data_IF_251414729188
#
_entry.id   IF_251414729188
#
_cell.length_a   1.000
_cell.length_b   1.000
_cell.length_c   1.000
_cell.angle_alpha   90.00
_cell.angle_beta   90.00
_cell.angle_gamma   90.00
#
_symmetry.space_group_name_H-M   'P 1'
#
loop_
_entity.id
_entity.type
_entity.pdbx_description
1 polymer ?
#
# COMPACT_ATOMS: atom_id res chain seq x y z
N UNK A 1 -12.95 12.38 -13.15
CA UNK A 1 -12.09 11.63 -12.05
C UNK A 1 -13.24 12.17 -10.49
N UNK A 2 -13.58 12.85 -10.73
CA UNK A 2 -14.14 13.57 -9.50
C UNK A 2 -15.83 12.71 -9.38
N UNK A 3 -16.17 12.67 -9.68
CA UNK A 3 -17.40 11.22 -9.74
C UNK A 3 -17.15 9.85 -9.45
N UNK A 4 -16.20 9.51 -9.86
CA UNK A 4 -15.95 8.54 -9.43
C UNK A 4 -15.35 7.89 -8.04
N UNK A 5 -14.73 8.41 -7.99
CA UNK A 5 -14.07 8.85 -6.52
C UNK A 5 -14.74 9.68 -5.25
N UNK A 6 -16.03 10.38 -5.24
CA UNK A 6 -16.53 9.93 -4.73
C UNK A 6 -17.72 8.77 -4.22
N UNK A 7 -17.64 8.30 -5.08
CA UNK A 7 -18.59 7.14 -4.98
C UNK A 7 -17.55 6.01 -4.47
N UNK A 8 -17.00 5.44 -5.39
CA UNK A 8 -16.28 3.74 -4.93
C UNK A 8 -15.02 4.09 -4.57
N UNK A 9 -14.02 5.11 -4.98
CA UNK A 9 -12.71 5.46 -4.77
C UNK A 9 -11.79 4.42 -5.30
N UNK A 10 -12.07 3.74 -6.19
CA UNK A 10 -11.16 2.94 -7.18
C UNK A 10 -11.22 3.53 -8.59
N UNK A 11 -10.26 3.50 -9.23
CA UNK A 11 -9.89 3.87 -10.42
C UNK A 11 -8.89 2.94 -11.49
N UNK A 12 -9.44 2.35 -12.69
CA UNK A 12 -8.39 1.22 -13.48
C UNK A 12 -8.23 2.85 -14.61
N UNK A 13 -6.59 2.61 -13.98
CA UNK A 13 -6.03 3.57 -14.76
C UNK A 13 -5.04 2.94 -16.21
N UNK A 14 -5.17 3.56 -17.14
CA UNK A 14 -4.72 3.06 -18.26
C UNK A 14 -3.78 4.16 -19.14
N UNK A 15 -3.20 3.92 -20.49
CA UNK A 15 -2.40 5.10 -20.55
C UNK A 15 -1.81 5.93 -19.62
N UNK A 16 -1.56 5.08 -18.62
CA UNK A 16 -0.97 6.25 -17.47
C UNK A 16 0.80 6.97 -18.01
N UNK A 17 1.43 6.86 -19.25
CA UNK A 17 2.68 7.13 -19.18
C UNK A 17 3.87 6.30 -18.86
N UNK A 18 3.83 5.54 -18.00
CA UNK A 18 4.71 5.09 -17.15
C UNK A 18 5.45 3.97 -18.25
N UNK A 19 6.67 3.81 -18.00
CA UNK A 19 7.36 2.34 -18.99
C UNK A 19 7.12 1.91 -18.76
N UNK A 20 6.62 1.00 -19.43
CA UNK A 20 6.15 -0.85 -19.06
C UNK A 20 7.18 -2.05 -18.95
N UNK A 21 8.80 -1.77 -19.24
CA UNK A 21 9.59 -2.56 -19.20
C UNK A 21 9.86 -2.32 -17.61
N UNK A 22 9.75 -1.02 -17.22
CA UNK A 22 9.86 -1.26 -15.35
C UNK A 22 9.27 -1.48 -14.76
N UNK A 23 7.93 -1.69 -15.18
CA UNK A 23 6.86 -2.66 -15.12
C UNK A 23 7.69 -3.88 -14.78
N UNK A 24 7.23 -4.39 -16.21
CA UNK A 24 7.77 -5.75 -15.74
C UNK A 24 9.01 -6.23 -15.35
N UNK A 25 10.19 -5.66 -15.36
CA UNK A 25 11.38 -6.05 -14.60
C UNK A 25 11.12 -6.03 -13.36
N UNK A 26 10.08 -4.85 -12.58
CA UNK A 26 9.86 -5.13 -11.39
C UNK A 26 9.18 -6.05 -11.15
N UNK A 27 7.96 -6.48 -11.93
CA UNK A 27 7.43 -8.15 -11.35
C UNK A 27 8.04 -8.79 -12.03
N UNK A 28 9.01 -9.38 -12.65
CA UNK A 28 10.09 -10.16 -12.76
C UNK A 28 10.90 -10.60 -11.22
N UNK A 29 11.51 -9.28 -11.03
CA UNK A 29 12.40 -9.69 -9.54
C UNK A 29 11.35 -9.94 -8.37
N UNK A 30 10.12 -9.83 -8.50
CA UNK A 30 9.56 -9.87 -7.26
C UNK A 30 9.31 -11.21 -7.28
N UNK A 31 8.95 -11.96 -8.49
CA UNK A 31 8.47 -13.30 -9.29
C UNK A 31 9.54 -14.15 -8.40
N UNK A 32 11.11 -13.73 -8.79
CA UNK A 32 12.10 -14.02 -8.66
C UNK A 32 12.39 -14.35 -7.08
N UNK A 33 12.49 -13.07 -6.19
CA UNK A 33 11.99 -13.07 -4.95
C UNK A 33 11.51 -14.14 -4.26
N UNK A 34 10.27 -14.00 -4.48
CA UNK A 34 9.09 -15.04 -3.58
C UNK A 34 9.28 -16.54 -4.04
N UNK A 35 10.11 -16.80 -5.69
CA UNK A 35 10.55 -17.96 -5.64
C UNK A 35 11.49 -18.52 -5.00
N UNK A 36 12.29 -17.93 -4.03
CA UNK A 36 13.47 -18.15 -3.43
C UNK A 36 13.17 -19.38 -2.45
N UNK A 37 13.45 -20.14 -1.84
CA UNK A 37 13.17 -21.12 -0.36
C UNK A 37 12.79 -20.21 0.46
N UNK A 38 11.59 -20.74 1.54
CA UNK A 38 11.37 -19.67 2.40
C UNK A 38 12.42 -18.96 3.48
N UNK A 39 13.74 -20.43 4.06
CA UNK A 39 14.33 -19.95 5.15
C UNK A 39 15.45 -19.09 4.29
N UNK A 40 15.70 -19.06 2.63
CA UNK A 40 16.37 -17.98 2.32
C UNK A 40 15.60 -16.42 2.22
N UNK A 41 14.47 -16.25 2.17
CA UNK A 41 13.67 -15.56 1.67
C UNK A 41 14.16 -14.83 3.51
N UNK A 42 13.67 -15.47 4.52
CA UNK A 42 13.61 -15.03 6.07
C UNK A 42 15.15 -14.33 6.47
N UNK A 43 16.54 -14.88 5.41
CA UNK A 43 17.29 -13.62 5.66
C UNK A 43 17.35 -12.44 5.69
N UNK A 44 16.68 -11.82 4.70
CA UNK A 44 15.97 -10.80 4.50
C UNK A 44 15.08 -10.14 5.53
N UNK A 45 14.16 -10.54 6.44
CA UNK A 45 13.69 -10.50 7.74
C UNK A 45 14.05 -9.38 8.74
N UNK A 46 13.47 -8.38 8.87
CA UNK A 46 14.08 -7.34 9.73
C UNK A 46 14.42 -7.92 11.08
N UNK A 47 15.24 -7.46 12.04
CA UNK A 47 15.54 -8.12 12.88
C UNK A 47 14.59 -7.42 14.48
N UNK A 48 14.21 -6.81 14.14
CA UNK A 48 12.99 -5.68 14.93
C UNK A 48 11.36 -5.87 14.20
N UNK A 49 10.62 -6.27 14.89
CA UNK A 49 9.21 -5.87 14.11
C UNK A 49 8.55 -4.18 14.08
N UNK A 50 9.26 -2.99 14.69
CA UNK A 50 9.15 -1.72 14.38
C UNK A 50 9.93 -1.40 13.28
N UNK A 51 10.36 -2.58 12.54
CA UNK A 51 11.51 -2.10 11.80
C UNK A 51 10.64 -2.61 10.13
N UNK A 52 9.86 -2.03 9.41
CA UNK A 52 8.64 -2.26 8.71
C UNK A 52 9.90 -2.05 6.84
N UNK A 53 10.65 -3.24 7.06
CA UNK A 53 11.59 -3.29 5.77
C UNK A 53 11.71 -4.45 5.40
N UNK A 54 12.26 -5.14 4.23
CA UNK A 54 12.67 -6.37 3.54
C UNK A 54 11.18 -7.22 3.98
N UNK A 55 11.36 -8.64 4.20
CA UNK A 55 10.78 -9.64 4.58
C UNK A 55 9.70 -9.90 5.74
N UNK A 56 8.73 -10.38 5.45
CA UNK A 56 7.37 -10.42 5.90
C UNK A 56 6.87 -12.01 5.45
N UNK A 57 6.83 -13.12 6.44
CA UNK A 57 6.46 -14.45 5.95
C UNK A 57 4.79 -14.17 6.03
N UNK A 58 4.13 -15.56 5.43
CA UNK A 58 2.48 -15.87 5.61
C UNK A 58 2.22 -15.80 7.26
N UNK A 59 1.13 -15.09 7.05
CA UNK A 59 0.65 -15.19 8.41
C UNK A 59 0.61 -14.03 9.34
N UNK A 60 2.04 -13.74 8.96
CA UNK A 60 2.30 -12.25 9.62
C UNK A 60 1.84 -11.05 9.62
N UNK A 61 0.84 -10.37 8.59
CA UNK A 61 0.18 -9.55 9.11
C UNK A 61 -1.41 -9.91 8.87
N UNK A 62 -2.31 -8.85 9.67
CA UNK A 62 -3.46 -9.33 10.18
C UNK A 62 -4.62 -7.73 9.92
N UNK A 63 -4.67 -7.56 8.33
CA UNK A 63 -5.48 -5.80 7.60
C UNK A 63 -6.51 -6.36 8.29
N UNK A 64 -7.48 -7.27 8.50
CA UNK A 64 -9.17 -7.60 8.86
C UNK A 64 -9.08 -6.68 10.10
N UNK A 65 -8.14 -6.75 11.44
CA UNK A 65 -8.02 -6.49 12.61
C UNK A 65 -8.16 -5.08 13.04
N UNK A 66 -7.30 -3.90 11.43
CA UNK A 66 -7.63 -2.66 11.85
C UNK A 66 -8.55 -1.87 11.69
N UNK A 67 -9.57 -2.43 10.89
CA UNK A 67 -11.06 -1.97 11.25
C UNK A 67 -11.33 -2.79 12.64
N UNK A 68 -10.88 -3.21 13.49
CA UNK A 68 -11.52 -3.50 14.77
C UNK A 68 -12.26 -5.25 15.27
N UNK A 69 -12.11 -5.33 14.30
CA UNK A 69 -12.82 -6.64 13.99
C UNK A 69 -11.58 -8.11 14.93
N UNK A 70 -12.27 -8.02 15.52
CA UNK A 70 -11.37 -9.22 17.07
C UNK A 70 -11.13 -10.60 16.47
N UNK A 71 -12.18 -10.97 15.66
CA UNK A 71 -11.84 -12.48 14.94
C UNK A 71 -11.45 -12.80 13.62
N UNK A 72 -10.85 -11.40 12.89
CA UNK A 72 -9.56 -11.49 11.95
C UNK A 72 -8.68 -12.11 11.91
N UNK A 73 -8.87 -13.31 11.05
CA UNK A 73 -7.27 -14.27 10.77
C UNK A 73 -6.10 -13.75 10.63
N UNK A 74 -5.42 -14.15 10.12
CA UNK A 74 -3.61 -13.74 9.75
C UNK A 74 -4.44 -13.82 8.28
N UNK A 75 -3.62 -13.51 7.30
CA UNK A 75 -3.02 -12.77 5.82
C UNK A 75 -2.81 -13.70 5.15
N UNK A 76 -3.63 -14.51 3.77
CA UNK A 76 -2.66 -15.58 3.57
C UNK A 76 -1.70 -14.72 2.65
N UNK A 77 -0.73 -14.27 3.40
CA UNK A 77 0.08 -13.73 2.13
C UNK A 77 1.65 -13.99 2.62
N UNK A 78 2.41 -13.36 1.84
CA UNK A 78 3.91 -13.65 2.42
C UNK A 78 4.20 -11.63 1.64
N UNK A 79 5.46 -10.95 2.23
CA UNK A 79 5.53 -9.90 1.40
C UNK A 79 6.71 -9.46 1.95
N UNK A 80 7.42 -8.26 0.83
CA UNK A 80 8.33 -8.01 0.66
C UNK A 80 8.58 -6.21 0.71
N UNK A 81 9.14 -5.36 1.93
CA UNK A 81 8.42 -4.21 1.76
C UNK A 81 9.66 -3.30 1.62
N UNK A 82 9.45 -1.59 1.44
CA UNK A 82 10.78 -1.10 0.98
C UNK A 82 10.04 0.56 0.90
N UNK A 83 10.95 1.44 1.77
CA UNK A 83 10.42 2.52 1.41
C UNK A 83 11.43 3.58 0.31
N UNK A 84 11.10 5.00 -0.10
CA UNK A 84 13.06 5.90 -0.29
C UNK A 84 13.84 5.53 -0.42
N UNK A 85 14.29 4.99 -1.10
CA UNK A 85 16.07 5.28 -0.88
C UNK A 85 16.35 6.82 -0.53
N UNK A 86 17.12 6.96 0.37
CA UNK A 86 17.70 8.33 0.40
C UNK A 86 19.83 8.51 0.50
N UNK A 87 19.86 9.73 -0.94
CA UNK A 87 21.26 9.76 -0.76
C UNK A 87 22.00 10.35 0.14
N UNK A 88 23.35 9.75 0.18
CA UNK A 88 23.98 10.40 1.89
C UNK A 88 24.18 12.00 2.21
N UNK A 89 23.64 12.67 0.81
CA UNK A 89 23.82 13.60 0.47
C UNK A 89 21.95 14.52 1.06
N UNK A 90 21.10 13.50 1.47
CA UNK A 90 19.87 14.24 1.92
C UNK A 90 19.69 14.78 3.04
N UNK A 91 18.69 15.88 3.28
CA UNK A 91 18.77 17.06 3.80
C UNK A 91 18.57 16.53 5.21
N UNK A 92 18.59 17.50 6.49
CA UNK A 92 18.20 17.19 7.68
C UNK A 92 16.82 16.72 8.13
N UNK A 93 16.19 17.26 7.68
CA UNK A 93 14.51 16.44 7.24
C UNK A 93 14.70 15.14 8.16
N UNK A 94 15.42 14.26 7.30
CA UNK A 94 15.53 12.75 7.19
C UNK A 94 16.19 12.23 7.99
N UNK A 95 17.35 12.92 8.84
CA UNK A 95 17.88 12.52 9.81
C UNK A 95 17.81 12.58 11.24
N UNK A 96 16.83 13.43 11.66
CA UNK A 96 16.96 13.84 12.68
C UNK A 96 15.34 13.80 13.51
N UNK A 97 15.18 13.88 14.59
CA UNK A 97 14.27 13.09 15.49
C UNK A 97 13.40 12.02 14.83
N UNK A 98 11.93 12.32 14.99
CA UNK A 98 11.44 11.39 14.25
C UNK A 98 11.40 10.88 13.15
N UNK A 99 12.24 11.56 11.99
CA UNK A 99 12.85 11.09 10.69
C UNK A 99 13.76 9.58 10.75
N UNK A 100 14.10 9.45 12.28
CA UNK A 100 15.31 8.57 11.97
C UNK A 100 14.55 7.00 12.44
N UNK A 101 13.44 6.87 12.64
CA UNK A 101 12.34 6.17 12.50
C UNK A 101 11.74 6.06 11.38
N UNK A 102 11.04 6.98 10.90
CA UNK A 102 10.73 6.56 9.37
C UNK A 102 11.51 6.23 8.65
N UNK A 103 12.33 6.96 8.10
CA UNK A 103 13.63 6.70 6.78
C UNK A 103 14.81 5.84 7.35
N UNK A 104 14.36 4.79 7.81
CA UNK A 104 15.34 3.70 8.17
C UNK A 104 15.76 2.98 7.18
N UNK A 105 16.81 2.44 6.85
CA UNK A 105 17.50 1.94 5.74
C UNK A 105 16.65 0.55 5.10
N UNK A 106 16.37 0.49 4.01
CA UNK A 106 15.57 -0.78 3.42
C UNK A 106 16.32 -1.66 3.43
N UNK A 107 16.48 -3.50 3.85
CA UNK A 107 16.79 -4.78 3.66
C UNK A 107 16.90 -5.08 1.99
N UNK A 108 17.90 -5.51 1.57
CA UNK A 108 18.35 -5.79 0.31
C UNK A 108 18.69 -7.25 0.00
N UNK A 109 18.02 -8.09 -0.84
CA UNK A 109 18.75 -9.18 -1.41
C UNK A 109 19.91 -9.11 -2.28
N UNK A 110 20.96 -8.15 -2.17
CA UNK A 110 21.64 -7.56 -3.28
C UNK A 110 23.05 -9.30 -3.53
N UNK A 111 22.96 -10.17 -2.70
CA UNK A 111 23.77 -10.46 -2.85
C UNK A 111 23.12 -12.10 -3.27
N UNK A 112 22.20 -12.29 -3.14
CA UNK A 112 21.08 -13.71 -3.94
C UNK A 112 20.08 -12.68 -5.46
N UNK A 113 19.99 -11.67 -5.16
CA UNK A 113 19.55 -10.79 -6.16
C UNK A 113 20.02 -9.91 -6.36
N UNK A 114 21.26 -9.89 -7.51
CA UNK A 114 21.53 -8.23 -7.27
C UNK A 114 20.60 -7.41 -8.13
N UNK A 115 19.94 -8.14 -9.01
CA UNK A 115 19.02 -7.14 -9.88
C UNK A 115 17.82 -6.75 -9.30
N UNK A 116 17.63 -6.59 -7.81
CA UNK A 116 16.03 -7.17 -7.73
C UNK A 116 16.21 -5.11 -6.53
N UNK A 117 17.41 -5.06 -6.13
CA UNK A 117 17.42 -3.45 -5.30
C UNK A 117 17.08 -2.55 -7.00
N UNK A 118 17.91 -2.71 -7.94
CA UNK A 118 17.94 -1.93 -8.70
C UNK A 118 16.29 -1.93 -9.60
N UNK A 119 16.04 -2.87 -9.89
CA UNK A 119 14.41 -2.89 -10.59
C UNK A 119 13.30 -2.31 -10.05
N UNK A 120 13.21 -2.40 -8.63
CA UNK A 120 12.74 -2.20 -7.37
C UNK A 120 12.48 -0.72 -7.42
N UNK A 121 13.61 0.32 -7.05
CA UNK A 121 13.99 1.26 -7.20
C UNK A 121 13.45 2.29 -8.46
N UNK A 122 13.73 1.75 -9.76
CA UNK A 122 13.49 2.53 -10.89
C UNK A 122 12.05 2.59 -11.04
N UNK A 123 11.00 1.04 -10.26
CA UNK A 123 9.74 0.70 -10.57
C UNK A 123 9.53 2.18 -9.18
N UNK A 124 9.66 2.19 -8.04
CA UNK A 124 9.47 3.28 -7.44
C UNK A 124 9.16 4.73 -7.83
N UNK A 125 10.23 5.24 -8.31
CA UNK A 125 10.46 6.50 -9.34
C UNK A 125 9.28 6.57 -9.94
N UNK A 126 9.15 5.99 -10.99
CA UNK A 126 8.25 5.82 -11.79
C UNK A 126 6.85 5.83 -11.23
N UNK A 127 6.40 5.39 -9.89
CA UNK A 127 5.58 5.21 -9.21
C UNK A 127 5.17 7.02 -8.77
N UNK A 128 6.72 7.32 -8.00
CA UNK A 128 6.82 8.68 -7.72
C UNK A 128 6.20 9.67 -8.37
N UNK A 129 6.88 9.40 -9.56
CA UNK A 129 6.58 10.46 -10.74
C UNK A 129 4.95 10.39 -11.32
N UNK A 130 4.40 9.30 -11.52
CA UNK A 130 3.11 9.11 -12.07
C UNK A 130 2.06 9.31 -10.41
N UNK A 131 2.06 9.51 -9.29
CA UNK A 131 1.28 9.37 -7.80
C UNK A 131 1.43 11.21 -8.06
N UNK A 132 2.23 12.02 -8.05
CA UNK A 132 2.60 13.46 -8.25
C UNK A 132 1.49 13.67 -9.54
N UNK A 133 1.51 13.15 -10.44
CA UNK A 133 0.79 14.25 -11.89
C UNK A 133 -0.78 13.54 -11.21
N UNK A 134 -1.00 12.30 -10.94
CA UNK A 134 -2.37 11.95 -10.11
C UNK A 134 -2.66 12.81 -9.06
N UNK A 135 -2.12 13.34 -8.29
CA UNK A 135 -2.25 14.36 -7.41
C UNK A 135 -2.85 15.78 -7.66
N UNK A 136 -1.83 15.82 -8.37
CA UNK A 136 -2.57 17.21 -9.36
C UNK A 136 -4.04 17.29 -9.80
N UNK A 137 -4.15 16.07 -10.82
CA UNK A 137 -5.46 15.68 -11.59
C UNK A 137 -6.07 15.75 -10.54
N UNK A 138 -6.00 15.47 -9.46
CA UNK A 138 -7.15 15.30 -8.09
C UNK A 138 -7.38 16.80 -7.71
N UNK A 139 -5.99 17.51 -7.57
CA UNK A 139 -6.39 18.96 -6.83
C UNK A 139 -7.40 20.23 -8.05
N UNK A 140 -7.18 19.83 -9.17
CA UNK A 140 -7.65 20.08 -10.57
C UNK A 140 -9.19 20.18 -9.93
N UNK A 141 -9.62 18.56 -9.77
CA UNK A 141 -11.03 17.31 -10.06
C UNK A 141 -11.26 18.77 -8.63
N UNK A 142 -10.95 19.11 -7.91
CA UNK A 142 -11.08 19.64 -6.35
C UNK A 142 -12.10 21.24 -6.64
N UNK A 143 -11.40 21.81 -7.44
CA UNK A 143 -11.36 23.43 -7.71
C UNK A 143 -10.26 24.04 -6.80
N UNK A 144 -9.15 23.74 -6.74
CA UNK A 144 -8.22 24.09 -5.49
C UNK A 144 -6.81 24.10 -6.74
N UNK A 145 -5.85 25.13 -6.43
CA UNK A 145 -4.47 25.24 -6.65
C UNK A 145 -4.10 23.57 -7.55
N UNK A 146 -3.32 23.58 -8.69
CA UNK A 146 -3.00 22.47 -9.24
C UNK A 146 -1.77 21.13 -8.60
N UNK A 147 -0.87 22.75 -8.03
CA UNK A 147 0.14 22.42 -7.16
C UNK A 147 -0.41 22.00 -5.44
N UNK A 148 -1.39 22.33 -5.09
CA UNK A 148 -2.23 22.32 -3.41
C UNK A 148 -1.35 21.22 -3.03
N UNK A 149 -1.18 20.22 -3.50
CA UNK A 149 -0.36 19.29 -2.27
C UNK A 149 0.70 19.01 -2.63
N UNK A 150 1.71 19.57 -3.56
CA UNK A 150 3.19 19.49 -3.90
C UNK A 150 3.83 19.56 -2.37
N UNK A 151 3.96 20.93 -1.74
CA UNK A 151 4.50 21.21 -1.01
C UNK A 151 4.10 20.02 1.22
N UNK A 152 3.63 19.20 0.46
CA UNK A 152 2.90 18.13 1.05
C UNK A 152 3.27 16.64 1.34
N UNK A 153 3.80 16.33 -0.16
CA UNK A 153 4.53 15.45 -0.73
C UNK A 153 5.67 15.31 -1.20
N UNK A 154 6.70 16.18 -1.40
CA UNK A 154 7.84 16.14 -1.91
C UNK A 154 8.85 15.54 -1.13
N UNK A 155 8.51 15.32 0.16
CA UNK A 155 9.60 14.51 1.47
C UNK A 155 8.61 13.26 1.43
N UNK A 156 7.93 12.99 0.98
CA UNK A 156 7.02 11.50 1.22
C UNK A 156 7.89 10.26 2.10
N UNK A 157 6.80 10.05 3.20
CA UNK A 157 7.32 8.41 3.94
C UNK A 157 6.43 7.56 3.29
N UNK A 158 6.39 7.20 1.49
CA UNK A 158 5.85 6.08 1.01
C UNK A 158 6.21 4.71 1.03
N UNK A 159 5.34 3.88 1.18
CA UNK A 159 5.76 2.70 1.35
C UNK A 159 5.26 1.78 0.27
N UNK A 160 6.61 0.92 -0.78
CA UNK A 160 6.26 0.02 -1.67
C UNK A 160 6.22 -1.16 -1.27
N UNK A 161 5.32 -1.88 -1.19
CA UNK A 161 5.24 -3.55 -1.06
C UNK A 161 4.86 -4.58 -2.29
N UNK A 162 5.37 -5.26 -2.22
CA UNK A 162 5.24 -6.88 -3.11
C UNK A 162 4.59 -7.71 -1.90
N UNK A 163 3.32 -8.02 -2.68
CA UNK A 163 2.90 -9.13 -2.00
C UNK A 163 2.49 -10.56 -2.69
N UNK A 164 3.19 -11.73 -2.76
CA UNK A 164 2.80 -12.79 -2.76
C UNK A 164 1.85 -13.78 -2.39
N UNK A 165 0.55 -13.90 -2.53
CA UNK A 165 -0.28 -14.78 -2.61
C UNK A 165 -0.32 -16.90 -3.38
N UNK A 166 0.55 -16.62 -2.22
CA UNK A 166 0.64 -18.90 -3.03
C UNK A 166 -0.68 -19.33 -2.78
N UNK A 167 -0.46 -20.26 -3.74
CA UNK A 167 -1.30 -21.13 -4.31
C UNK A 167 -1.72 -21.98 -2.97
N UNK A 168 -2.98 -22.25 -2.58
CA UNK A 168 -3.44 -22.85 -1.40
C UNK A 168 -3.88 -24.07 -1.61
N UNK A 169 -2.52 -24.35 -0.77
CA UNK A 169 -2.54 -26.23 -1.04
C UNK A 169 -3.35 -27.03 0.54
N UNK A 170 -3.33 -26.12 1.13
CA UNK A 170 -3.49 -26.27 2.59
C UNK A 170 -5.48 -25.98 2.66
N UNK A 171 -5.58 -26.90 3.78
CA UNK A 171 -6.81 -26.07 4.49
C UNK A 171 -7.58 -25.27 4.92
N UNK A 172 -8.01 -24.22 4.78
CA UNK A 172 -8.12 -22.67 5.71
C UNK A 172 -9.01 -22.66 6.38
N UNK A 173 -9.68 -21.97 6.91
CA UNK A 173 -10.62 -21.28 7.55
C UNK A 173 -11.65 -20.35 6.36
N UNK A 174 -12.51 -20.97 6.27
CA UNK A 174 -13.63 -20.31 5.01
C UNK A 174 -13.14 -18.82 5.53
N UNK A 175 -13.23 -18.33 6.79
CA UNK A 175 -13.36 -17.07 7.25
C UNK A 175 -11.92 -16.48 6.75
N UNK A 176 -10.76 -16.76 7.03
CA UNK A 176 -9.47 -16.77 6.38
C UNK A 176 -9.06 -16.53 5.08
N UNK A 177 -8.60 -15.10 4.76
CA UNK A 177 -9.03 -14.73 3.12
C UNK A 177 -7.49 -14.37 3.10
N UNK A 178 -6.31 -14.38 1.57
CA UNK A 178 -5.74 -13.39 1.10
C UNK A 178 -5.25 -12.52 1.71
N UNK A 179 -6.60 -11.41 1.94
CA UNK A 179 -6.09 -10.16 2.37
C UNK A 179 -7.27 -9.61 3.26
N UNK A 180 -7.39 -9.89 4.61
CA UNK A 180 -8.38 -8.83 5.07
C UNK A 180 -8.89 -7.78 4.26
N UNK A 181 -10.09 -7.79 5.37
CA UNK A 181 -11.07 -6.38 4.52
C UNK A 181 -10.52 -4.81 5.77
N UNK A 182 -10.14 -3.92 5.37
CA UNK A 182 -8.89 -2.61 5.31
C UNK A 182 -9.94 -1.57 4.61
N UNK A 183 -9.30 -0.17 4.84
CA UNK A 183 -8.89 0.39 4.00
C UNK A 183 -7.14 1.04 4.09
N UNK A 184 -6.54 1.97 3.15
CA UNK A 184 -5.81 2.35 3.00
C UNK A 184 -5.43 3.67 3.49
N UNK A 185 -4.63 3.51 4.69
CA UNK A 185 -4.08 4.70 5.62
C UNK A 185 -3.48 6.31 4.63
N UNK A 186 -2.77 6.17 3.78
CA UNK A 186 -2.60 7.62 2.94
C UNK A 186 -3.09 8.43 2.26
N UNK A 187 -2.48 8.90 1.24
CA UNK A 187 -3.27 9.62 0.33
C UNK A 187 -3.75 8.86 -0.60
N UNK A 188 -3.26 7.93 -1.43
CA UNK A 188 -3.66 7.14 -2.68
C UNK A 188 -2.94 5.58 -2.56
N UNK A 189 -3.05 4.84 -3.50
CA UNK A 189 -2.46 3.30 -3.69
C UNK A 189 -2.57 3.10 -5.40
N UNK A 190 -1.25 3.02 -5.48
CA UNK A 190 -1.20 2.16 -7.21
C UNK A 190 -0.91 0.64 -6.78
N UNK A 191 -1.96 0.68 -7.42
CA UNK A 191 -1.68 -1.25 -7.96
C UNK A 191 -1.36 -1.83 -8.86
N UNK A 192 -0.54 -2.51 -8.80
CA UNK A 192 0.09 -3.02 -10.03
C UNK A 192 -0.33 -4.34 -9.84
N UNK A 193 -1.44 -5.56 -10.27
CA UNK A 193 -2.19 -6.43 -10.05
C UNK A 193 -1.23 -7.80 -11.11
N UNK A 194 -1.16 -8.71 -10.90
CA UNK A 194 -0.96 -10.04 -11.83
C UNK A 194 -2.65 -9.66 -12.49
N UNK A 195 -2.86 -10.52 -13.55
CA UNK A 195 -3.88 -10.79 -14.45
C UNK A 195 -4.60 -12.00 -13.67
N UNK A 196 -5.01 -12.08 -13.00
CA UNK A 196 -5.54 -12.46 -11.81
C UNK A 196 -6.77 -11.91 -10.71
N UNK A 197 -8.17 -12.66 -10.48
CA UNK A 197 -9.31 -12.08 -9.75
C UNK A 197 -8.91 -12.18 -8.09
N UNK A 198 -9.63 -11.45 -7.61
CA UNK A 198 -9.54 -11.60 -6.04
C UNK A 198 -9.31 -10.45 -5.20
N UNK A 199 -9.06 -9.75 -6.08
CA UNK A 199 -9.51 -8.25 -5.24
C UNK A 199 -10.72 -8.01 -5.52
N UNK A 200 -11.48 -7.22 -4.22
CA UNK A 200 -12.57 -6.41 -4.15
C UNK A 200 -12.54 -5.43 -3.67
N UNK A 201 -13.92 -4.30 -3.74
CA UNK A 201 -13.97 -3.20 -3.47
C UNK A 201 -15.29 -3.27 -2.94
N UNK A 202 -16.14 -2.72 -1.50
CA UNK A 202 -17.02 -2.53 -0.98
C UNK A 202 -17.73 -1.30 -1.36
N UNK A 203 -18.80 -1.73 -2.01
CA UNK A 203 -19.58 -0.18 -2.54
C UNK A 203 -20.67 0.18 -1.52
N UNK A 204 -21.15 1.84 -1.54
CA UNK A 204 -21.49 2.51 -0.81
C UNK A 204 -23.07 2.02 -0.09
N UNK A 205 -23.20 0.66 -1.03
CA UNK A 205 -24.43 -0.30 -0.63
C UNK A 205 -24.31 -1.21 0.32
N UNK A 206 -23.05 -1.63 0.55
CA UNK A 206 -22.19 -2.95 1.41
C UNK A 206 -22.28 -3.79 1.02
N UNK A 207 -22.28 -3.94 -0.44
CA UNK A 207 -22.08 -5.00 -1.34
C UNK A 207 -20.39 -5.30 -2.18
N UNK A 208 -19.98 -6.14 -2.18
CA UNK A 208 -18.56 -6.46 -2.93
C UNK A 208 -18.63 -6.42 -4.15
N UNK A 209 -17.83 -5.85 -4.98
CA UNK A 209 -17.51 -5.73 -6.47
C UNK A 209 -16.15 -6.21 -6.52
N UNK A 210 -15.99 -7.40 -7.46
CA UNK A 210 -14.64 -7.56 -8.29
C UNK A 210 -14.01 -6.10 -8.84
N UNK A 211 -12.72 -6.10 -8.24
CA UNK A 211 -12.75 -4.78 -9.29
C UNK A 211 -11.96 -5.75 -10.62
N UNK A 212 -12.37 -5.14 -11.99
CA UNK A 212 -11.74 -5.46 -13.24
C UNK A 212 -10.39 -5.59 -13.57
N UNK A 213 -9.91 -6.21 -13.85
CA UNK A 213 -8.45 -6.69 -14.31
C UNK A 213 -8.17 -6.04 -15.83
N UNK A 214 -7.37 -4.74 -16.17
CA UNK A 214 -7.22 -4.53 -17.39
C UNK A 214 -5.84 -4.33 -17.27
N UNK A 215 -5.29 -4.93 -19.11
CA UNK A 215 -4.17 -5.06 -19.47
C UNK A 215 -3.43 -3.59 -19.68
N UNK A 216 -2.14 -3.74 -18.74
CA UNK A 216 -1.06 -2.47 -18.63
C UNK A 216 -1.69 -1.33 -18.31
N UNK A 217 -2.74 -1.41 -17.28
CA UNK A 217 -3.14 -0.79 -16.28
C UNK A 217 -2.65 -0.84 -14.65
N UNK A 218 -2.95 0.31 -14.10
CA UNK A 218 -2.85 0.43 -12.56
C UNK A 218 -4.45 0.67 -11.96
N UNK A 219 -4.51 0.02 -10.78
CA UNK A 219 -5.02 0.50 -9.66
C UNK A 219 -5.23 1.33 -9.30
N UNK A 220 -6.26 2.63 -9.32
CA UNK A 220 -6.00 3.44 -7.90
C UNK A 220 -6.62 3.63 -7.23
N UNK A 221 -6.69 3.50 -6.16
CA UNK A 221 -7.67 3.95 -4.93
C UNK A 221 -7.03 5.10 -3.56
N UNK A 222 -8.27 5.82 -3.29
CA UNK A 222 -8.09 6.89 -2.45
C UNK A 222 -7.59 5.97 -1.73
N UNK A 223 -6.55 6.51 -0.22
CA UNK A 223 -6.60 6.65 1.18
C UNK A 223 -7.19 7.48 2.06
N UNK A 224 -7.48 6.92 3.31
CA UNK A 224 -7.78 7.59 4.43
C UNK A 224 -7.91 9.30 4.34
N UNK A 225 -6.27 9.77 4.15
CA UNK A 225 -5.59 10.81 4.25
C UNK A 225 -6.66 12.07 3.31
N UNK A 226 -6.57 11.53 2.11
CA UNK A 226 -7.23 11.75 1.13
C UNK A 226 -8.86 12.24 1.36
N UNK A 227 -9.64 11.22 2.30
CA UNK A 227 -10.79 11.59 3.06
C UNK A 227 -10.49 12.83 3.77
N UNK A 228 -10.03 12.75 4.45
CA UNK A 228 -9.54 13.73 5.63
C UNK A 228 -9.55 14.96 4.81
N UNK A 229 -8.28 15.17 4.03
CA UNK A 229 -8.18 16.73 3.11
C UNK A 229 -9.45 17.45 2.39
N UNK A 230 -9.91 16.09 1.80
CA UNK A 230 -11.48 16.10 1.25
C UNK A 230 -13.01 16.59 2.04
N UNK A 231 -12.93 15.89 3.26
CA UNK A 231 -13.65 16.68 5.01
C UNK A 231 -14.77 15.54 4.31
N UNK A 232 -14.61 14.35 3.48
CA UNK A 232 -15.44 13.41 2.71
C UNK A 232 -16.28 13.45 2.08
N UNK A 233 -15.57 14.27 1.04
CA UNK A 233 -16.51 14.52 -0.58
C UNK A 233 -15.91 13.30 -1.14
N UNK A 234 -14.67 12.67 -0.98
CA UNK A 234 -13.84 11.53 -1.58
C UNK A 234 -13.90 10.69 -0.61
N UNK A 235 -13.79 9.16 -0.75
CA UNK A 235 -14.08 8.29 -0.27
C UNK A 235 -12.74 7.24 0.22
N UNK A 236 -12.49 6.54 0.79
CA UNK A 236 -11.22 5.57 1.29
C UNK A 236 -12.16 4.12 1.17
N UNK A 237 -12.75 3.99 0.31
CA UNK A 237 -13.27 2.16 0.55
C UNK A 237 -12.75 1.58 0.86
N UNK A 238 -13.48 0.42 1.89
CA UNK A 238 -13.05 -1.07 2.27
C UNK A 238 -12.82 -1.93 1.15
N UNK A 239 -11.89 -2.38 1.08
CA UNK A 239 -11.38 -3.53 0.09
C UNK A 239 -10.44 -4.76 0.71
N UNK A 240 -10.54 -6.03 0.11
CA UNK A 240 -9.83 -7.16 0.25
C UNK A 240 -9.39 -7.76 -0.97
N UNK A 241 -8.80 -9.06 -0.27
CA UNK A 241 -8.19 -9.83 -1.63
C UNK A 241 -9.03 -11.52 -1.26
N UNK A 242 -9.60 -12.03 -1.78
CA UNK A 242 -10.39 -13.41 -1.62
C UNK A 242 -9.60 -14.06 -2.30
N UNK A 243 -9.70 -15.42 -1.49
CA UNK A 243 -9.40 -16.95 -1.87
C UNK A 243 -9.51 -17.06 -3.34
N UNK A 244 -8.47 -17.45 -4.20
CA UNK A 244 -9.29 -18.04 -5.38
C UNK A 244 -10.24 -18.92 -5.68
N UNK A 245 -11.39 -19.03 -6.62
CA UNK A 245 -12.17 -19.77 -6.60
C UNK A 245 -12.18 -21.39 -6.80
N UNK A 246 -10.98 -21.48 -7.49
CA UNK A 246 -10.53 -22.69 -7.83
C UNK A 246 -9.39 -23.00 -7.15
N UNK A 247 -8.73 -24.16 -6.52
CA UNK A 247 -7.19 -24.32 -5.65
C UNK A 247 -6.59 -25.33 -6.55
N UNK A 248 -6.21 -24.71 -7.99
CA UNK A 248 -5.25 -25.35 -8.80
C UNK A 248 -3.59 -24.91 -8.28
N UNK A 249 -3.00 -25.09 -8.95
CA UNK A 249 -1.76 -24.78 -9.46
C UNK A 249 -1.44 -23.01 -10.00
N UNK A 250 -2.38 -22.53 -10.34
CA UNK A 250 -2.70 -21.84 -11.41
C UNK A 250 -2.81 -20.30 -10.44
N UNK A 251 -3.14 -21.15 -9.22
CA UNK A 251 -4.29 -19.74 -7.95
C UNK A 251 -3.00 -18.95 -7.44
N UNK A 252 -1.31 -18.67 -7.67
CA UNK A 252 -0.65 -18.22 -7.09
C UNK A 252 -1.02 -16.60 -7.67
N UNK A 253 -1.15 -15.57 -6.98
CA UNK A 253 -0.88 -13.90 -7.57
C UNK A 253 -0.26 -13.10 -6.76
N UNK A 254 0.42 -12.40 -7.50
CA UNK A 254 1.53 -11.25 -7.18
C UNK A 254 0.45 -10.10 -7.41
N UNK A 255 1.34 -8.83 -6.25
CA UNK A 255 0.80 -7.65 -6.97
C UNK A 255 1.98 -6.58 -5.98
N UNK A 256 2.53 -5.33 -6.53
CA UNK A 256 3.40 -4.73 -6.08
C UNK A 256 1.98 -3.15 -5.93
N UNK A 257 2.54 -2.75 -4.80
CA UNK A 257 1.22 -1.74 -4.37
C UNK A 257 2.26 -0.74 -3.73
N UNK A 258 1.98 0.44 -4.22
CA UNK A 258 2.47 2.01 -3.80
C UNK A 258 1.70 2.91 -3.21
N UNK A 259 1.52 2.23 -1.90
CA UNK A 259 0.76 3.39 -0.62
C UNK A 259 1.62 4.73 -0.35
N UNK A 260 1.27 5.83 -1.57
CA UNK A 260 1.49 7.05 -1.62
C UNK A 260 1.02 7.92 -0.58
N UNK A 261 2.07 8.28 0.75
CA UNK A 261 1.92 8.86 1.88
C UNK A 261 1.91 10.42 1.47
N UNK A 262 1.86 11.53 2.39
CA UNK A 262 2.39 12.72 2.45
C UNK A 262 3.59 12.57 3.26
N UNK A 263 4.07 13.64 3.28
CA UNK A 263 5.18 14.28 4.42
C UNK A 263 4.70 13.76 5.53
N UNK A 264 6.09 12.67 6.72
CA UNK A 264 5.60 12.57 8.14
C UNK A 264 4.78 13.87 8.43
N UNK A 265 5.25 15.04 8.83
CA UNK A 265 4.61 16.49 9.76
C UNK A 265 3.66 16.84 8.62
N UNK A 266 3.06 16.49 7.31
CA UNK A 266 1.93 17.30 6.63
C UNK A 266 0.91 17.44 7.49
N UNK A 267 0.07 18.74 7.97
CA UNK A 267 -0.51 18.49 8.15
C UNK A 267 -1.83 18.38 7.57
N UNK A 268 -2.44 17.48 7.84
CA UNK A 268 -3.85 17.30 7.42
C UNK A 268 -5.27 17.60 8.42
N UNK A 269 -5.55 18.60 7.42
CA UNK A 269 -7.33 19.25 7.39
C UNK A 269 -8.02 19.28 6.40
N UNK A 270 -8.72 19.76 6.62
CA UNK A 270 -9.49 19.78 5.10
C UNK A 270 -9.51 21.14 4.21
N UNK A 271 -9.46 20.78 3.16
CA UNK A 271 -9.02 21.68 2.15
C UNK A 271 -10.24 22.95 2.22
N UNK A 272 -9.51 24.01 2.57
CA UNK A 272 -10.85 25.38 2.76
C UNK A 272 -11.35 25.64 1.33
N UNK A 273 -12.54 25.14 1.62
CA UNK A 273 -14.12 25.82 0.82
C UNK A 273 -14.86 24.02 0.84
N UNK A 274 -14.21 23.05 1.56
CA UNK A 274 -14.91 22.14 1.77
C UNK A 274 -14.96 21.41 2.88
N UNK A 275 -15.05 22.48 3.90
CA UNK A 275 -15.59 22.22 5.62
C UNK A 275 -17.08 22.06 5.80
N UNK A 276 -18.00 22.30 4.86
CA UNK A 276 -19.53 22.37 4.50
C UNK A 276 -20.14 21.09 5.39
N UNK A 277 -19.06 19.97 5.21
CA UNK A 277 -19.65 18.38 5.43
C UNK A 277 -18.44 17.84 6.22
N UNK A 278 -16.99 18.53 6.59
CA UNK A 278 -16.14 17.79 7.34
C UNK A 278 -16.10 17.41 8.76
N UNK A 279 -15.53 16.02 9.00
CA UNK A 279 -16.15 15.06 9.56
C UNK A 279 -15.12 14.58 10.35
N UNK A 280 -13.81 15.04 9.81
CA UNK A 280 -12.29 15.00 10.33
C UNK A 280 -11.51 15.70 10.89
N UNK A 281 -11.09 15.30 12.50
CA UNK A 281 -10.16 16.06 12.76
C UNK A 281 -8.93 16.63 11.84
N UNK A 282 -8.19 17.50 12.49
CA UNK A 282 -7.11 17.36 12.12
C UNK A 282 -5.79 16.59 13.03
N UNK A 283 -4.85 16.27 12.07
CA UNK A 283 -3.70 15.66 12.28
C UNK A 283 -2.45 15.48 11.87
N UNK A 284 -1.56 14.77 11.88
CA UNK A 284 0.07 14.67 10.72
C UNK A 284 0.01 13.74 10.01
N UNK A 285 0.15 13.04 9.26
CA UNK A 285 0.30 11.79 8.12
C UNK A 285 0.57 11.11 9.41
N UNK A 286 2.26 10.94 9.73
CA UNK A 286 2.21 10.20 10.34
C UNK A 286 1.27 9.35 11.89
N UNK A 287 1.10 10.95 12.48
CA UNK A 287 0.13 10.43 13.66
C UNK A 287 -0.78 9.66 13.02
N UNK A 288 -1.46 9.84 12.06
CA UNK A 288 -2.94 8.86 11.35
C UNK A 288 -2.28 7.56 10.93
N UNK A 289 -0.85 7.18 10.40
CA UNK A 289 -0.53 6.29 10.40
C UNK A 289 0.12 5.29 11.66
N UNK A 290 0.43 6.10 12.27
CA UNK A 290 0.94 5.07 13.85
C UNK A 290 -0.42 4.97 14.62
N UNK A 291 -1.80 5.20 14.38
CA UNK A 291 -2.95 5.25 15.09
C UNK A 291 -3.46 3.91 14.51
N UNK A 292 -3.15 3.61 12.75
CA UNK A 292 -3.33 2.64 12.13
C UNK A 292 -2.39 1.15 12.68
N UNK A 293 -1.20 1.22 12.68
CA UNK A 293 -0.37 0.05 13.22
C UNK A 293 -0.43 -0.22 13.96
N UNK A 294 -0.56 0.90 14.97
CA UNK A 294 -1.09 0.67 16.90
C UNK A 294 -2.60 -0.28 16.61
N UNK A 295 -3.05 -0.30 15.80
CA UNK A 295 -4.08 -1.07 15.98
C UNK A 295 -4.19 -2.56 15.52
N UNK A 296 -3.52 -2.64 14.20
CA UNK A 296 -3.14 -4.13 13.54
C UNK A 296 -2.28 -4.61 14.62
N UNK A 297 -1.56 -4.31 15.23
CA UNK A 297 -0.49 -4.71 16.45
C UNK A 297 -0.73 -5.55 17.52
N UNK A 298 -2.30 -4.72 17.72
CA UNK A 298 -2.86 -5.02 19.05
C UNK A 298 -3.46 -6.73 18.74
N UNK A 299 -3.20 -6.90 17.85
CA UNK A 299 -4.13 -8.57 17.54
C UNK A 299 -3.03 -9.49 18.73
N UNK A 300 -3.52 -10.72 19.39
CA UNK A 300 -3.37 -11.54 20.13
C UNK A 300 -2.33 -12.66 19.12
N UNK A 301 -2.28 -12.43 17.69
CA UNK A 301 -1.57 -13.82 17.17
C UNK A 301 -0.43 -13.18 16.63
N UNK A 302 -0.40 -11.63 16.96
CA UNK A 302 0.97 -10.86 16.79
C UNK A 302 2.29 -11.05 17.34
N UNK A 303 1.88 -11.09 18.87
CA UNK A 303 2.22 -11.49 19.84
C UNK A 303 2.54 -12.87 20.07
N UNK A 304 2.53 -13.85 19.40
CA UNK A 304 2.17 -14.74 20.06
C UNK A 304 4.42 -15.62 18.56
N UNK A 305 4.21 -14.62 17.60
CA UNK A 305 5.56 -14.55 17.30
C UNK A 305 6.51 -13.71 17.92
N UNK A 306 7.03 -14.62 19.07
CA UNK A 306 8.21 -14.66 19.85
C UNK A 306 8.94 -13.41 20.62
N UNK A 307 9.14 -13.35 21.70
CA UNK A 307 10.36 -12.32 22.69
C UNK A 307 11.39 -12.80 21.85
#
# INVERSE_FOLDING_TARGET
IGNVVTNIGFLVLSNHGVNLDVVKKAQQQVSAFFSLPTDKKKEFSPKSKSYYRGYFGMETGNLGATLGDKEALPDLREYFTLNRELGRDCDDYYKTGLAQEIFIPNIWPDNTLPEFKKALLEYYREMEALAERIMRMFALSLGVDEFWFSSKIDKHMTNLVAANYPEQKNSYSPSQIRAGSHTDYGSLTILKAENKPGLQVKNKLGEWKDVPIVDNSFIVNLGDLMSYWTGGKWVSNIHRVINPKTKDSNSDRQSIVFFHQPNFDAVIETIPGLEKSSKYPTTTAYEHLMSKINKMNKTSKFNEIGE
#
